data_IF_008927898387
#
_entry.id   IF_008927898387
#
_cell.length_a   1.000
_cell.length_b   1.000
_cell.length_c   1.000
_cell.angle_alpha   90.00
_cell.angle_beta   90.00
_cell.angle_gamma   90.00
#
_symmetry.space_group_name_H-M   'P 1'
#
loop_
_entity.id
_entity.type
_entity.pdbx_description
1 polymer ?
#
# COMPACT_ATOMS: atom_id res chain seq x y z
N UNK A 1 -20.72 -37.13 49.40
CA UNK A 1 -19.89 -36.17 49.09
C UNK A 1 -19.05 -36.57 48.32
N UNK A 2 -18.89 -36.24 46.98
CA UNK A 2 -17.63 -36.10 45.82
C UNK A 2 -18.48 -35.37 44.67
N UNK A 3 -17.64 -34.33 44.43
CA UNK A 3 -18.30 -32.98 43.59
C UNK A 3 -18.62 -33.19 42.12
N UNK A 4 -19.85 -33.26 41.36
CA UNK A 4 -19.89 -33.95 40.39
C UNK A 4 -19.70 -31.79 39.48
N UNK A 5 -18.37 -31.48 39.08
CA UNK A 5 -18.30 -30.79 38.53
C UNK A 5 -18.57 -30.30 37.29
N UNK A 6 -19.38 -29.88 36.83
CA UNK A 6 -20.43 -29.46 35.47
C UNK A 6 -19.47 -28.64 34.40
N UNK A 7 -18.90 -29.40 33.53
CA UNK A 7 -17.68 -28.43 33.06
C UNK A 7 -18.77 -28.21 32.06
N UNK A 8 -19.02 -26.35 32.22
CA UNK A 8 -19.20 -26.00 31.80
C UNK A 8 -18.05 -25.08 30.64
N UNK A 9 -17.78 -25.98 29.70
CA UNK A 9 -16.99 -25.80 28.78
C UNK A 9 -17.95 -24.35 27.84
N UNK A 10 -18.23 -23.41 28.07
CA UNK A 10 -18.84 -22.25 27.66
C UNK A 10 -17.91 -22.11 26.56
N UNK A 11 -18.77 -22.90 25.31
CA UNK A 11 -18.02 -22.55 23.76
C UNK A 11 -17.74 -20.97 23.50
N UNK A 12 -17.16 -20.30 24.10
CA UNK A 12 -16.25 -18.93 23.38
C UNK A 12 -15.88 -19.03 22.36
N UNK A 13 -17.16 -19.26 21.19
CA UNK A 13 -17.08 -18.62 19.74
C UNK A 13 -17.36 -17.06 19.84
N UNK A 14 -16.38 -16.80 20.15
CA UNK A 14 -16.36 -15.41 19.99
C UNK A 14 -17.06 -15.13 18.60
N UNK A 15 -18.10 -14.29 18.89
CA UNK A 15 -19.03 -13.95 17.83
C UNK A 15 -17.87 -12.66 17.18
N UNK A 16 -17.00 -13.01 16.26
CA UNK A 16 -16.08 -12.24 15.34
C UNK A 16 -17.24 -11.41 14.55
N UNK A 17 -17.21 -9.90 15.13
CA UNK A 17 -18.42 -8.84 14.11
C UNK A 17 -18.44 -9.10 12.88
N UNK A 18 -19.55 -9.12 11.92
CA UNK A 18 -19.74 -8.89 10.52
C UNK A 18 -18.38 -7.67 9.89
N UNK A 19 -17.87 -6.70 10.93
CA UNK A 19 -16.90 -6.09 10.23
C UNK A 19 -15.62 -6.73 10.02
N UNK A 20 -15.72 -7.60 11.69
CA UNK A 20 -14.02 -8.05 11.78
C UNK A 20 -13.63 -9.18 10.21
N UNK A 21 -14.77 -9.25 9.83
CA UNK A 21 -14.62 -10.11 8.22
C UNK A 21 -13.91 -9.30 7.27
N UNK A 22 -14.54 -8.07 7.15
CA UNK A 22 -14.07 -7.12 6.28
C UNK A 22 -13.06 -6.22 6.54
N UNK A 23 -12.02 -6.29 7.71
CA UNK A 23 -10.58 -5.97 8.12
C UNK A 23 -9.78 -6.40 7.56
N UNK A 24 -9.59 -6.61 6.59
CA UNK A 24 -8.47 -7.04 5.61
C UNK A 24 -7.94 -6.39 4.47
N UNK A 25 -6.69 -6.79 3.69
CA UNK A 25 -6.78 -6.15 2.13
C UNK A 25 -7.36 -7.17 1.15
N UNK A 26 -7.97 -6.42 0.15
CA UNK A 26 -9.02 -6.67 -0.70
C UNK A 26 -8.47 -6.26 -1.85
N UNK A 27 -8.30 -7.08 -3.07
CA UNK A 27 -7.73 -6.90 -4.05
C UNK A 27 -9.02 -6.90 -5.66
N UNK A 28 -9.15 -5.95 -6.27
CA UNK A 28 -10.53 -6.13 -7.37
C UNK A 28 -9.49 -5.43 -8.72
N UNK A 29 -9.76 -5.81 -9.52
CA UNK A 29 -9.19 -5.52 -11.27
C UNK A 29 -10.73 -4.60 -11.79
N UNK A 30 -12.00 -4.90 -11.45
CA UNK A 30 -12.96 -4.35 -12.06
C UNK A 30 -13.49 -2.46 -11.47
N UNK A 31 -12.83 -2.13 -10.37
CA UNK A 31 -12.93 -0.80 -9.72
C UNK A 31 -11.69 0.11 -9.59
N UNK A 32 -12.32 1.54 -10.25
CA UNK A 32 -10.64 2.32 -10.42
C UNK A 32 -11.93 3.67 -9.55
N UNK A 33 -11.46 3.29 -8.12
CA UNK A 33 -11.86 4.41 -7.41
C UNK A 33 -11.61 5.95 -7.31
N UNK A 34 -10.63 6.40 -7.83
CA UNK A 34 -10.44 7.84 -8.93
C UNK A 34 -11.80 7.87 -9.82
N UNK A 35 -12.33 7.12 -10.54
CA UNK A 35 -13.91 7.28 -11.40
C UNK A 35 -14.96 7.83 -10.32
N UNK A 36 -15.47 8.58 -10.80
CA UNK A 36 -17.13 8.61 -9.71
C UNK A 36 -18.06 7.77 -9.97
N UNK A 37 -17.81 6.71 -10.74
CA UNK A 37 -19.07 5.69 -11.07
C UNK A 37 -18.03 4.40 -10.30
N UNK A 38 -16.80 4.54 -10.22
CA UNK A 38 -16.42 3.31 -9.94
C UNK A 38 -16.07 1.97 -11.11
N UNK A 39 -16.45 2.31 -12.38
CA UNK A 39 -15.83 1.59 -13.15
C UNK A 39 -14.56 1.33 -13.53
N UNK A 40 -14.21 0.20 -13.73
CA UNK A 40 -12.62 -0.37 -14.34
C UNK A 40 -12.02 0.95 -15.27
N UNK A 41 -10.84 1.19 -14.72
CA UNK A 41 -9.50 1.80 -15.26
C UNK A 41 -9.76 1.35 -16.89
N UNK A 42 -9.48 2.07 -18.33
CA UNK A 42 -9.61 1.85 -19.47
C UNK A 42 -8.32 0.17 -19.85
N UNK A 43 -7.72 0.18 -18.88
CA UNK A 43 -6.89 -1.05 -18.52
C UNK A 43 -7.84 -1.90 -18.06
N UNK A 44 -8.15 -3.50 -18.50
CA UNK A 44 -8.14 -4.53 -17.35
C UNK A 44 -7.37 -5.50 -16.92
N UNK A 45 -6.25 -4.55 -16.59
CA UNK A 45 -5.08 -5.00 -15.75
C UNK A 45 -4.97 -4.50 -14.23
N UNK A 46 -5.16 -3.65 -14.77
CA UNK A 46 -5.36 -2.56 -13.03
C UNK A 46 -6.10 -3.04 -12.07
N UNK A 47 -4.79 -3.57 -11.29
CA UNK A 47 -5.29 -3.90 -9.84
C UNK A 47 -5.80 -2.68 -8.84
N UNK A 48 -6.58 -2.83 -8.39
CA UNK A 48 -6.33 -1.81 -6.88
C UNK A 48 -6.65 -2.60 -5.78
N UNK A 49 -6.25 -2.41 -4.69
CA UNK A 49 -5.82 -2.76 -2.99
C UNK A 49 -7.21 -1.88 -2.38
N UNK A 50 -7.46 -2.25 -1.62
CA UNK A 50 -8.10 -1.86 -0.44
C UNK A 50 -7.87 -2.29 0.83
N UNK A 51 -7.73 -1.80 1.66
CA UNK A 51 -7.49 -1.84 2.90
C UNK A 51 -8.66 -1.25 4.13
N UNK A 52 -8.82 -1.96 4.89
CA UNK A 52 -10.16 -1.62 6.03
C UNK A 52 -9.77 -1.98 7.41
N UNK A 53 -9.49 -0.89 8.05
CA UNK A 53 -9.34 -1.18 9.59
C UNK A 53 -10.58 -0.83 10.51
N UNK A 54 -9.94 -1.74 11.69
CA UNK A 54 -10.81 -1.67 12.83
C UNK A 54 -11.33 -0.14 13.74
N UNK A 55 -10.70 0.92 13.20
CA UNK A 55 -11.53 1.96 13.82
C UNK A 55 -11.88 3.15 12.18
N UNK A 56 -12.31 2.06 11.46
CA UNK A 56 -13.17 3.04 10.81
C UNK A 56 -12.27 3.53 9.84
N UNK A 57 -11.10 3.48 9.33
CA UNK A 57 -10.17 3.43 8.49
C UNK A 57 -10.06 3.07 7.58
N UNK A 58 -9.73 3.68 5.82
CA UNK A 58 -9.61 2.74 4.73
C UNK A 58 -8.72 3.05 4.28
N UNK A 59 -7.82 2.51 3.31
CA UNK A 59 -6.94 2.83 2.66
C UNK A 59 -7.29 2.38 1.21
N UNK A 60 -6.92 3.09 0.00
CA UNK A 60 -6.49 2.74 -1.15
C UNK A 60 -5.40 2.61 -2.19
N UNK A 61 -4.98 1.70 -2.65
CA UNK A 61 -3.94 1.85 -3.10
C UNK A 61 -3.97 1.01 -4.55
N UNK A 62 -4.01 2.43 -5.84
CA UNK A 62 -4.91 2.23 -7.04
C UNK A 62 -3.25 1.52 -7.85
N UNK A 63 -4.33 1.46 -8.91
CA UNK A 63 -2.89 0.66 -10.15
C UNK A 63 -2.36 1.83 -10.93
N UNK A 64 -2.44 2.88 -11.01
CA UNK A 64 -1.74 3.99 -10.91
C UNK A 64 -0.48 4.18 -9.74
N UNK A 65 -0.22 3.79 -8.74
CA UNK A 65 0.15 3.67 -7.65
C UNK A 65 -0.10 4.81 -6.61
N UNK A 66 -1.52 5.59 -6.67
CA UNK A 66 -1.72 6.52 -6.02
C UNK A 66 -2.09 5.73 -4.53
N UNK A 67 -1.92 6.63 -3.53
CA UNK A 67 -2.68 5.97 -2.40
C UNK A 67 -3.47 7.12 -1.59
N UNK A 68 -4.26 6.44 -1.33
CA UNK A 68 -5.72 7.25 -0.64
C UNK A 68 -6.04 7.16 0.32
N UNK A 69 -6.18 8.21 1.27
CA UNK A 69 -6.14 7.65 2.54
C UNK A 69 -8.22 8.42 2.85
N UNK A 70 -8.84 7.43 3.37
CA UNK A 70 -10.53 7.53 3.58
C UNK A 70 -11.18 6.82 4.98
N UNK A 71 -12.40 6.96 5.00
CA UNK A 71 -12.76 6.34 6.27
C UNK A 71 -13.93 4.85 5.28
N UNK A 72 -14.37 4.09 6.90
CA UNK A 72 -15.36 3.42 6.10
C UNK A 72 -16.31 2.99 6.89
N UNK A 73 -17.32 2.42 6.52
CA UNK A 73 -18.59 1.60 7.86
C UNK A 73 -19.06 0.26 7.09
N UNK A 74 -19.81 -0.18 8.43
CA UNK A 74 -20.32 -1.63 7.76
C UNK A 74 -21.76 -0.93 8.18
N UNK A 75 -22.87 -1.06 7.55
CA UNK A 75 -24.41 -0.69 7.79
C UNK A 75 -25.41 -1.38 7.05
N UNK A 76 -26.00 -2.57 7.66
CA UNK A 76 -26.99 -2.98 6.75
C UNK A 76 -26.83 -3.75 5.67
N UNK A 77 -25.71 -4.14 6.07
CA UNK A 77 -25.11 -5.33 4.79
C UNK A 77 -24.75 -4.58 3.66
N UNK A 78 -24.26 -2.94 3.62
CA UNK A 78 -23.49 -2.29 2.80
C UNK A 78 -22.26 -1.87 3.47
N UNK A 79 -20.90 -2.07 2.37
CA UNK A 79 -20.07 -1.55 2.59
C UNK A 79 -20.01 0.10 2.12
N UNK A 80 -19.58 1.13 3.16
CA UNK A 80 -19.86 2.33 2.37
C UNK A 80 -18.40 3.01 2.76
N UNK A 81 -17.81 3.61 1.86
CA UNK A 81 -16.68 4.67 1.39
C UNK A 81 -16.45 5.51 1.50
N UNK A 82 -15.85 6.33 2.63
CA UNK A 82 -16.15 8.02 2.47
C UNK A 82 -14.89 8.22 1.98
N UNK A 83 -15.15 8.96 0.13
CA UNK A 83 -14.06 9.40 -0.09
C UNK A 83 -13.33 10.73 0.32
N UNK A 84 -12.38 11.55 0.46
CA UNK A 84 -12.15 12.07 1.09
C UNK A 84 -12.12 13.35 -0.27
N UNK A 85 -12.07 13.12 -1.18
CA UNK A 85 -11.89 14.04 -2.62
C UNK A 85 -13.55 14.61 -2.80
N UNK A 86 -13.65 16.02 -2.16
CA UNK A 86 -14.62 16.64 -2.55
C UNK A 86 -15.68 16.65 -3.49
N UNK A 87 -15.10 16.01 -4.32
CA UNK A 87 -16.22 16.02 -5.66
C UNK A 87 -16.81 14.42 -5.58
N UNK A 88 -16.26 13.58 -4.92
CA UNK A 88 -16.75 11.74 -5.17
C UNK A 88 -17.70 11.88 -3.88
N UNK A 89 -18.72 11.36 -4.76
CA UNK A 89 -19.73 10.80 -3.74
C UNK A 89 -19.33 9.60 -2.70
N UNK A 90 -20.26 9.36 -1.99
CA UNK A 90 -20.35 8.70 -1.11
C UNK A 90 -20.56 6.84 -1.85
N UNK A 91 -18.99 6.49 -1.54
CA UNK A 91 -19.51 5.13 -2.33
C UNK A 91 -20.37 4.02 -1.80
N UNK A 92 -21.71 3.53 -2.11
CA UNK A 92 -22.29 2.61 -1.20
C UNK A 92 -21.94 0.88 -1.84
N UNK A 93 -21.07 0.17 -1.25
CA UNK A 93 -21.01 -1.32 -2.10
C UNK A 93 -22.25 -2.63 -1.39
N UNK A 94 -23.32 -2.42 -1.75
CA UNK A 94 -24.15 -3.71 -1.76
C UNK A 94 -23.63 -5.07 -1.34
N UNK A 95 -23.44 -5.55 -0.21
CA UNK A 95 -22.57 -6.74 -0.15
C UNK A 95 -23.89 -7.97 -1.29
N UNK A 96 -23.06 -8.23 -2.09
CA UNK A 96 -23.96 -9.50 -2.64
C UNK A 96 -23.56 -11.10 -2.18
N UNK A 97 -22.27 -10.91 -2.11
CA UNK A 97 -21.89 -12.37 -1.58
C UNK A 97 -20.54 -12.37 -0.66
N UNK A 98 -20.24 -12.60 0.32
CA UNK A 98 -19.01 -12.83 1.06
C UNK A 98 -18.46 -14.24 1.49
N UNK A 99 -17.00 -14.89 1.03
CA UNK A 99 -16.30 -15.72 1.80
C UNK A 99 -15.21 -15.32 1.96
N UNK A 100 -14.57 -16.36 3.10
CA UNK A 100 -13.12 -16.25 3.46
C UNK A 100 -12.33 -15.34 2.54
N UNK A 101 -12.08 -15.60 1.52
CA UNK A 101 -11.07 -15.13 0.62
C UNK A 101 -11.67 -13.99 -0.35
N UNK A 102 -12.80 -14.10 -0.51
CA UNK A 102 -13.68 -12.86 -1.39
C UNK A 102 -14.63 -12.57 -0.89
N UNK A 103 -15.19 -11.23 -1.48
CA UNK A 103 -16.80 -10.57 -1.34
C UNK A 103 -16.48 -10.39 -2.39
N UNK A 104 -18.03 -9.85 -3.06
CA UNK A 104 -18.64 -9.19 -4.13
C UNK A 104 -19.88 -7.96 -3.50
N UNK A 105 -19.27 -6.84 -4.30
CA UNK A 105 -20.95 -5.95 -4.09
C UNK A 105 -20.90 -5.43 -5.67
N UNK A 106 -22.04 -4.73 -5.78
CA UNK A 106 -23.30 -4.28 -6.53
C UNK A 106 -22.33 -2.50 -6.88
N UNK A 107 -22.01 -2.27 -8.08
CA UNK A 107 -21.63 -1.02 -7.92
C UNK A 107 -22.85 0.19 -7.85
N UNK A 108 -22.65 1.12 -7.70
CA UNK A 108 -23.86 2.30 -7.11
C UNK A 108 -24.07 2.85 -9.02
N UNK A 109 -25.45 2.79 -9.03
CA UNK A 109 -26.09 3.13 -10.15
C UNK A 109 -25.78 2.21 -12.09
N UNK A 110 -25.36 0.78 -11.42
CA UNK A 110 -24.93 -0.40 -12.24
C UNK A 110 -25.26 -1.64 -11.87
N UNK A 111 -25.63 -2.23 -12.61
CA UNK A 111 -25.99 -4.20 -12.25
C UNK A 111 -24.86 -4.53 -12.35
N UNK A 112 -24.17 -4.27 -12.30
CA UNK A 112 -22.73 -4.76 -12.50
C UNK A 112 -21.97 -5.09 -10.78
N UNK A 113 -21.61 -6.37 -10.69
CA UNK A 113 -21.08 -6.96 -9.49
C UNK A 113 -19.75 -6.77 -9.37
N UNK A 114 -18.79 -6.48 -8.54
CA UNK A 114 -17.24 -6.19 -8.49
C UNK A 114 -17.22 -7.57 -7.10
N UNK A 115 -16.02 -8.32 -7.62
CA UNK A 115 -15.57 -9.28 -6.67
C UNK A 115 -13.91 -8.69 -6.33
N UNK A 116 -13.90 -8.71 -4.94
CA UNK A 116 -12.97 -8.40 -4.07
C UNK A 116 -12.15 -9.25 -3.52
N UNK A 117 -11.07 -9.76 -3.84
CA UNK A 117 -10.21 -11.18 -3.41
C UNK A 117 -9.19 -11.32 -2.48
N UNK A 118 -9.30 -11.55 -1.18
CA UNK A 118 -8.41 -11.03 0.12
C UNK A 118 -6.91 -11.84 -0.99
N UNK A 119 -6.27 -10.08 -0.82
CA UNK A 119 -4.72 -10.45 -1.11
C UNK A 119 -3.80 -9.43 0.10
N UNK A 120 -2.89 -10.06 0.81
CA UNK A 120 -3.06 -9.71 1.88
C UNK A 120 -1.11 -9.40 1.22
N UNK A 121 -0.88 -9.04 0.34
CA UNK A 121 0.38 -8.56 -0.94
C UNK A 121 1.17 -8.06 0.18
N UNK A 122 0.47 -7.08 1.09
CA UNK A 122 1.76 -5.38 1.80
C UNK A 122 1.36 -5.93 3.09
N UNK A 123 0.87 -7.23 3.59
CA UNK A 123 0.80 -7.80 4.97
C UNK A 123 1.82 -8.84 5.31
N UNK A 124 2.25 -8.74 6.73
CA UNK A 124 2.78 -10.10 6.68
C UNK A 124 2.69 -10.44 8.34
N UNK A 125 1.67 -11.61 8.69
CA UNK A 125 1.52 -11.20 10.76
C UNK A 125 1.38 -10.33 11.08
N UNK A 126 1.74 -9.58 12.18
CA UNK A 126 1.55 -8.22 12.52
C UNK A 126 1.58 -7.45 11.58
N UNK A 127 2.55 -6.84 10.61
CA UNK A 127 3.02 -5.80 9.75
C UNK A 127 2.44 -5.47 8.88
N UNK A 128 1.78 -4.56 8.68
CA UNK A 128 1.08 -3.88 7.62
C UNK A 128 1.87 -2.70 6.90
N UNK A 129 1.96 -2.45 5.32
CA UNK A 129 2.97 -1.43 4.95
C UNK A 129 2.10 -0.73 4.42
N UNK A 130 0.79 -0.52 4.73
CA UNK A 130 0.06 0.43 4.05
C UNK A 130 -0.65 1.04 5.12
N UNK A 131 -0.51 0.82 6.14
CA UNK A 131 -0.62 1.90 7.47
C UNK A 131 -0.44 2.91 7.28
N UNK A 132 -1.33 4.21 7.39
CA UNK A 132 -1.46 5.17 7.34
C UNK A 132 -0.06 6.41 7.75
N UNK A 133 -0.11 6.16 9.31
CA UNK A 133 1.32 6.46 9.83
C UNK A 133 2.81 6.29 9.23
N UNK A 134 2.57 5.05 8.78
CA UNK A 134 4.02 5.11 8.00
C UNK A 134 4.29 5.24 6.57
N UNK A 135 2.71 5.76 6.01
CA UNK A 135 2.91 5.83 4.60
C UNK A 135 2.15 7.84 4.49
N UNK A 136 2.85 8.63 5.35
CA UNK A 136 2.64 10.16 5.30
C UNK A 136 3.25 10.29 3.79
N UNK A 137 4.51 9.56 3.34
CA UNK A 137 5.34 10.31 2.80
C UNK A 137 4.68 9.68 1.32
N UNK A 138 3.52 9.17 0.94
CA UNK A 138 2.81 8.97 -0.50
C UNK A 138 1.95 10.03 -0.72
N UNK A 139 1.54 10.88 0.26
CA UNK A 139 0.40 11.85 0.09
C UNK A 139 1.60 13.09 0.09
N UNK A 140 0.86 13.71 -1.87
CA UNK A 140 0.99 14.80 -2.19
C UNK A 140 1.04 16.58 -1.49
N UNK A 141 2.17 17.02 -0.91
CA UNK A 141 2.72 18.08 -0.06
C UNK A 141 1.46 19.52 -0.48
N UNK A 142 0.52 19.19 0.50
CA UNK A 142 -0.31 20.70 -0.07
C UNK A 142 0.15 22.60 -0.22
N UNK A 143 1.38 21.87 0.37
CA UNK A 143 2.28 23.52 0.59
C UNK A 143 3.93 22.65 0.16
N UNK A 144 5.25 23.71 -0.47
CA UNK A 144 6.26 23.49 -0.55
C UNK A 144 7.02 23.44 0.91
N UNK A 145 7.64 22.33 0.77
CA UNK A 145 8.20 21.54 2.15
C UNK A 145 9.61 22.57 2.43
N UNK A 146 10.09 22.39 3.95
CA UNK A 146 11.30 22.94 4.13
C UNK A 146 12.36 21.95 3.39
N UNK A 147 14.17 21.94 3.66
CA UNK A 147 14.51 21.23 3.45
C UNK A 147 14.98 20.05 4.38
N UNK A 148 14.57 20.15 5.91
CA UNK A 148 14.34 18.98 6.80
C UNK A 148 13.28 18.22 6.43
N UNK A 149 12.18 18.84 6.10
CA UNK A 149 10.89 17.90 5.94
C UNK A 149 10.73 17.41 4.37
N UNK A 150 11.55 17.85 3.60
CA UNK A 150 11.53 17.01 2.12
C UNK A 150 12.78 15.96 2.28
N UNK A 151 13.95 16.07 3.34
CA UNK A 151 14.93 14.78 3.89
C UNK A 151 14.22 13.83 4.41
N UNK A 152 13.23 14.65 5.71
CA UNK A 152 12.39 13.35 5.65
C UNK A 152 11.31 12.25 5.06
N UNK A 153 10.62 13.28 4.27
CA UNK A 153 9.56 12.42 3.16
C UNK A 153 10.68 11.31 2.42
N UNK A 154 11.65 12.29 2.18
CA UNK A 154 12.70 11.09 1.01
C UNK A 154 13.03 9.84 2.25
N UNK A 155 13.52 9.88 3.03
CA UNK A 155 14.34 8.91 4.05
C UNK A 155 13.05 7.46 4.19
N UNK A 156 11.55 8.19 4.73
CA UNK A 156 10.68 7.79 5.32
C UNK A 156 10.21 6.71 3.68
N UNK A 157 10.08 6.97 2.98
CA UNK A 157 9.74 6.55 1.66
C UNK A 157 11.08 5.32 1.24
N UNK A 158 12.46 6.04 1.25
CA UNK A 158 13.37 5.00 1.33
C UNK A 158 13.27 3.80 1.92
N UNK A 159 12.97 4.32 3.50
CA UNK A 159 12.41 3.24 4.67
C UNK A 159 11.20 2.23 4.50
N UNK A 160 10.38 2.87 3.83
CA UNK A 160 9.32 2.11 3.40
C UNK A 160 9.87 1.15 2.30
N UNK A 161 10.12 1.34 1.10
CA UNK A 161 11.47 0.43 0.40
C UNK A 161 12.18 -0.75 1.18
N UNK A 162 12.84 -0.39 1.91
CA UNK A 162 13.16 -1.22 2.63
C UNK A 162 12.60 -2.60 3.76
N UNK A 163 11.80 -1.62 3.83
CA UNK A 163 10.35 -2.74 4.31
C UNK A 163 9.59 -3.42 3.27
N UNK A 164 9.22 -3.08 2.72
CA UNK A 164 8.93 -3.32 1.07
C UNK A 164 9.73 -5.26 0.71
N UNK A 165 10.94 -4.65 1.05
CA UNK A 165 12.03 -6.12 0.21
C UNK A 165 11.89 -6.77 1.28
N UNK A 166 12.19 -6.58 2.48
CA UNK A 166 12.14 -7.19 4.09
C UNK A 166 10.99 -8.13 3.82
N UNK A 167 9.89 -7.28 4.03
CA UNK A 167 8.53 -8.32 4.04
C UNK A 167 8.46 -9.28 2.58
N UNK A 168 8.84 -9.28 1.21
CA UNK A 168 8.98 -10.35 0.20
C UNK A 168 9.96 -11.38 0.70
N UNK A 169 11.10 -11.06 1.10
CA UNK A 169 11.88 -12.02 1.62
C UNK A 169 11.51 -12.81 2.70
N UNK A 170 10.52 -12.12 3.42
CA UNK A 170 10.03 -13.06 4.79
C UNK A 170 8.69 -14.12 4.24
N UNK A 171 8.46 -13.44 2.98
CA UNK A 171 7.31 -14.48 2.42
C UNK A 171 7.87 -15.23 1.82
N UNK A 172 9.03 -15.34 1.48
CA UNK A 172 9.60 -16.21 0.37
C UNK A 172 9.39 -15.80 -1.25
N UNK A 173 9.30 -14.53 -1.58
CA UNK A 173 8.40 -14.46 -2.62
C UNK A 173 9.69 -14.29 -3.80
N UNK A 174 9.85 -14.87 -5.03
CA UNK A 174 10.81 -15.23 -5.46
C UNK A 174 10.95 -13.64 -6.51
N UNK A 175 9.70 -12.80 -6.31
CA UNK A 175 9.71 -11.77 -7.40
C UNK A 175 9.26 -10.07 -6.53
N UNK A 176 9.38 -8.73 -7.31
CA UNK A 176 8.48 -8.04 -6.50
C UNK A 176 7.82 -7.22 -7.68
N UNK A 177 7.32 -5.76 -7.42
CA UNK A 177 6.33 -5.22 -7.69
C UNK A 177 6.93 -3.87 -8.00
N UNK A 178 7.88 -3.53 -8.67
CA UNK A 178 8.42 -2.30 -8.68
C UNK A 178 7.42 -0.86 -8.45
N UNK A 179 6.10 -0.97 -9.09
CA UNK A 179 4.68 -0.17 -9.02
C UNK A 179 4.82 0.23 -7.60
N UNK A 180 4.71 -1.11 -6.60
CA UNK A 180 4.20 -1.00 -5.37
C UNK A 180 5.28 0.21 -4.86
N UNK A 181 6.63 0.59 -5.19
CA UNK A 181 7.84 1.53 -4.47
C UNK A 181 7.84 2.88 -4.84
N UNK A 182 6.92 3.34 -6.32
CA UNK A 182 6.77 4.46 -6.63
C UNK A 182 8.13 5.22 -6.37
N UNK A 183 9.42 4.85 -7.17
CA UNK A 183 10.79 5.43 -6.76
C UNK A 183 11.21 5.36 -8.11
N UNK A 184 12.12 6.98 -7.92
CA UNK A 184 12.69 7.53 -9.61
C UNK A 184 13.89 6.58 -10.12
N UNK A 185 14.15 4.79 -8.80
CA UNK A 185 15.04 4.30 -9.50
C UNK A 185 14.54 2.71 -10.42
N UNK A 186 15.49 2.63 -11.03
CA UNK A 186 15.00 1.20 -12.08
C UNK A 186 15.85 0.03 -11.16
N UNK A 187 15.20 -0.89 -11.36
CA UNK A 187 15.63 -1.97 -10.84
C UNK A 187 16.17 -3.17 -12.50
N UNK A 188 17.69 -3.66 -12.06
CA UNK A 188 17.90 -4.52 -12.98
C UNK A 188 18.64 -5.74 -12.40
N UNK A 189 19.08 -6.35 -13.53
CA UNK A 189 19.51 -7.74 -12.85
C UNK A 189 20.65 -7.32 -12.40
N UNK A 190 20.69 -7.56 -10.81
CA UNK A 190 22.37 -7.44 -10.28
C UNK A 190 22.60 -5.47 -9.71
N UNK A 191 21.55 -5.06 -10.13
CA UNK A 191 21.75 -3.51 -9.57
C UNK A 191 20.53 -2.71 -9.29
N UNK A 192 21.13 -1.50 -9.02
CA UNK A 192 19.79 -0.51 -8.86
C UNK A 192 20.85 0.62 -9.86
N UNK A 193 19.19 1.85 -10.30
CA UNK A 193 20.13 2.86 -11.18
C UNK A 193 18.78 4.45 -10.86
N UNK A 194 19.51 5.54 -10.98
CA UNK A 194 18.84 6.31 -10.93
C UNK A 194 18.42 6.67 -12.72
N UNK A 195 17.26 6.54 -13.11
CA UNK A 195 16.46 6.96 -14.00
C UNK A 195 16.54 8.94 -14.07
N UNK A 196 16.53 9.08 -15.50
CA UNK A 196 16.94 10.56 -15.31
C UNK A 196 15.71 11.71 -15.16
N UNK A 197 15.80 12.66 -14.43
CA UNK A 197 14.34 13.60 -14.26
C UNK A 197 13.52 13.65 -15.18
N UNK A 198 13.97 13.56 -16.15
CA UNK A 198 13.15 13.25 -17.23
C UNK A 198 11.95 12.42 -17.50
N UNK A 199 12.82 11.04 -17.38
CA UNK A 199 11.99 9.86 -17.64
C UNK A 199 11.95 9.12 -15.63
N UNK A 200 11.60 9.93 -14.68
CA UNK A 200 11.30 9.53 -13.33
C UNK A 200 9.72 9.84 -13.11
N UNK A 201 9.06 8.64 -12.93
CA UNK A 201 7.31 8.12 -12.89
C UNK A 201 6.91 9.22 -12.73
N UNK A 202 5.82 9.77 -13.59
CA UNK A 202 4.82 10.57 -13.09
C UNK A 202 4.16 11.04 -11.76
N UNK A 203 3.73 9.32 -11.47
CA UNK A 203 3.00 9.19 -9.68
C UNK A 203 4.13 9.61 -8.65
N UNK A 204 5.53 9.56 -9.25
CA UNK A 204 6.69 9.42 -8.26
C UNK A 204 7.01 10.83 -8.32
N UNK A 205 6.89 12.05 -8.89
CA UNK A 205 6.59 13.88 -9.37
C UNK A 205 5.96 14.11 -8.66
N UNK A 206 4.25 13.29 -8.76
CA UNK A 206 2.89 14.12 -8.06
C UNK A 206 2.94 13.36 -6.50
N UNK A 207 4.12 13.31 -5.51
CA UNK A 207 4.08 12.98 -3.83
C UNK A 207 5.03 14.79 -3.92
N UNK A 208 5.56 15.35 -4.56
CA UNK A 208 5.78 16.56 -4.26
C UNK A 208 4.59 18.22 -4.49
N UNK A 209 4.66 18.99 -3.99
CA UNK A 209 4.23 20.33 -4.50
C UNK A 209 4.20 20.79 -5.73
N UNK A 210 5.34 21.07 -6.27
CA UNK A 210 5.60 21.30 -7.93
C UNK A 210 7.16 20.38 -8.33
N UNK A 211 7.15 20.13 -9.66
CA UNK A 211 8.21 20.34 -10.20
C UNK A 211 9.32 20.73 -9.90
N UNK A 212 9.80 21.58 -9.24
CA UNK A 212 10.94 22.11 -8.35
C UNK A 212 11.27 21.63 -7.30
N UNK A 213 10.02 21.38 -6.15
CA UNK A 213 10.76 20.23 -5.34
C UNK A 213 10.44 18.92 -5.96
N UNK A 214 10.39 18.53 -6.74
CA UNK A 214 10.84 16.99 -6.97
C UNK A 214 11.79 16.78 -7.58
N UNK A 215 12.76 17.94 -8.39
CA UNK A 215 13.72 18.20 -8.67
C UNK A 215 14.68 18.13 -7.27
N UNK A 216 14.12 19.06 -6.27
CA UNK A 216 15.23 18.98 -4.82
C UNK A 216 15.00 17.58 -4.83
N UNK A 217 13.82 16.90 -4.48
CA UNK A 217 13.94 15.12 -3.85
C UNK A 217 14.64 14.49 -4.56
N UNK A 218 14.67 14.69 -6.23
CA UNK A 218 15.43 13.42 -6.79
C UNK A 218 16.93 14.02 -6.36
N UNK A 219 17.68 14.99 -5.96
CA UNK A 219 18.62 15.50 -5.97
C UNK A 219 19.23 14.50 -4.84
N UNK A 220 18.41 14.41 -4.03
CA UNK A 220 18.83 13.70 -2.34
C UNK A 220 18.67 12.40 -2.72
N UNK A 221 17.57 11.84 -3.68
CA UNK A 221 17.55 10.15 -4.15
C UNK A 221 19.08 10.05 -4.32
N UNK A 222 19.86 10.64 -5.71
CA UNK A 222 20.97 10.79 -6.34
C UNK A 222 22.02 10.78 -5.66
N UNK A 223 21.93 11.85 -4.76
CA UNK A 223 23.12 11.87 -3.56
C UNK A 223 23.01 10.50 -2.82
N UNK A 224 22.25 10.18 -2.11
CA UNK A 224 22.11 8.51 -1.61
C UNK A 224 22.67 7.34 -2.11
N UNK A 225 21.80 7.30 -3.48
CA UNK A 225 22.36 6.48 -4.29
C UNK A 225 24.02 6.41 -4.41
N UNK A 226 24.56 7.39 -5.14
CA UNK A 226 26.25 7.95 -5.14
C UNK A 226 26.71 7.24 -3.55
N UNK A 227 26.70 7.79 -2.46
CA UNK A 227 26.93 7.45 -1.31
C UNK A 227 26.91 5.80 -0.76
N UNK A 228 26.20 4.92 -1.17
CA UNK A 228 25.72 3.82 -1.23
C UNK A 228 26.82 3.14 -2.04
N UNK A 229 27.22 3.83 -3.08
CA UNK A 229 29.12 3.51 -4.21
C UNK A 229 28.14 1.82 -5.28
N UNK A 230 27.97 0.26 -4.49
CA UNK A 230 27.74 -0.67 -5.01
C UNK A 230 26.53 -1.41 -4.18
N UNK A 231 25.68 -2.40 -4.95
CA UNK A 231 24.94 -3.03 -4.07
C UNK A 231 25.78 -3.49 -3.09
N UNK A 232 25.46 -4.06 -1.80
CA UNK A 232 25.87 -4.89 -0.78
C UNK A 232 25.83 -6.80 -1.18
N UNK A 233 26.86 -7.60 -1.61
CA UNK A 233 27.04 -8.67 -2.24
C UNK A 233 26.96 -9.37 -0.75
N UNK A 234 26.10 -10.54 -0.68
CA UNK A 234 26.44 -11.47 -0.18
C UNK A 234 27.25 -12.76 -0.88
N UNK A 235 28.37 -13.01 -0.13
CA UNK A 235 29.56 -13.40 -0.69
C UNK A 235 29.22 -15.08 -0.66
N UNK A 236 27.92 -15.30 0.04
CA UNK A 236 27.85 -17.21 0.33
C UNK A 236 26.51 -17.51 -0.72
N UNK A 237 25.79 -16.45 -0.38
CA UNK A 237 24.45 -16.42 -1.56
C UNK A 237 24.39 -15.34 -2.19
N UNK A 238 24.15 -14.96 -3.54
CA UNK A 238 23.77 -13.79 -3.88
C UNK A 238 21.67 -13.30 -3.90
N UNK A 239 21.63 -12.87 -2.73
CA UNK A 239 19.86 -12.77 -2.93
C UNK A 239 19.98 -11.35 -3.21
N UNK A 240 19.69 -10.92 -4.28
CA UNK A 240 18.82 -9.72 -4.86
C UNK A 240 18.01 -8.86 -4.15
N UNK A 241 16.76 -9.42 -2.94
CA UNK A 241 15.97 -8.80 -2.55
C UNK A 241 16.92 -7.97 -1.46
N UNK A 242 17.72 -9.01 -0.77
CA UNK A 242 18.43 -8.86 0.23
C UNK A 242 19.79 -7.27 0.27
N UNK A 243 19.85 -7.41 -1.19
CA UNK A 243 21.14 -6.56 -1.78
C UNK A 243 20.26 -5.45 -1.70
N UNK A 244 19.10 -5.50 -2.27
CA UNK A 244 17.96 -4.33 -2.28
C UNK A 244 17.43 -3.72 -0.84
N UNK A 245 17.13 -4.54 -0.17
CA UNK A 245 16.98 -3.96 1.15
C UNK A 245 17.90 -3.34 1.99
N UNK A 246 19.19 -3.58 2.18
CA UNK A 246 20.13 -3.20 2.27
C UNK A 246 20.52 -1.66 2.10
N UNK A 247 20.80 -1.42 0.30
CA UNK A 247 20.91 -0.41 0.23
C UNK A 247 19.68 0.73 -0.21
N UNK A 248 18.80 0.20 0.02
CA UNK A 248 17.45 1.45 0.27
C UNK A 248 17.74 1.95 2.30
N UNK A 249 18.33 0.87 3.07
CA UNK A 249 18.43 1.12 4.51
C UNK A 249 19.86 2.11 4.32
N UNK A 250 20.75 2.17 3.90
CA UNK A 250 21.24 2.75 3.79
C UNK A 250 21.23 4.04 3.27
N UNK A 251 21.15 4.16 1.95
CA UNK A 251 20.14 5.43 1.61
C UNK A 251 19.46 6.01 1.89
N UNK A 252 18.71 5.30 3.45
CA UNK A 252 17.75 6.13 4.02
C UNK A 252 18.93 6.66 5.53
N UNK A 253 19.44 6.11 6.00
CA UNK A 253 20.28 6.65 6.85
C UNK A 253 21.23 7.76 6.47
N UNK A 254 22.08 7.95 4.82
CA UNK A 254 23.21 8.49 4.64
C UNK A 254 21.84 10.01 4.37
N UNK A 255 20.73 10.21 4.19
CA UNK A 255 19.83 10.94 4.04
C UNK A 255 19.85 12.42 5.26
N UNK A 256 20.98 12.30 5.56
CA UNK A 256 21.83 13.15 6.92
C UNK A 256 23.08 13.78 6.57
#
# INVERSE_FOLDING_TARGET
MKYVFPLLLVLLFACQSEEDRFMQSWATLDMDLERRDGLPADSATAETIIRLYPDGRSVYYTASGHYILSTWELAQGQVYLHREVIALPLLRLPVYTFFDLSWSARLPGSERIVTFHKKPYLEYRSDDLLVPERNKWRLRSSKPLSDEELREKVRSHLRYAADYFDLIIRKEQPYFEPRLLVLPFQFYRGGIGMRSFAEAPASWKALFFDEHEALRAYSLYLKALRRTGSLPKDPKRPNLMKSFRQAMEQMAADGQ
#
